data_IF_886576398227
#
_entry.id   IF_886576398227
#
_cell.length_a   1.000
_cell.length_b   1.000
_cell.length_c   1.000
_cell.angle_alpha   90.00
_cell.angle_beta   90.00
_cell.angle_gamma   90.00
#
_symmetry.space_group_name_H-M   'P 1'
#
loop_
_entity.id
_entity.type
_entity.pdbx_description
1 polymer ?
#
# COMPACT_ATOMS: atom_id res chain seq x y z
N UNK A 1 -10.04 -3.11 -18.59
CA UNK A 1 -10.61 -2.29 -17.48
C UNK A 1 -11.81 -3.08 -16.79
N UNK A 2 -11.41 -4.16 -16.24
CA UNK A 2 -12.43 -4.95 -15.10
C UNK A 2 -13.65 -3.91 -14.72
N UNK A 3 -14.92 -3.87 -14.60
CA UNK A 3 -15.95 -3.06 -14.10
C UNK A 3 -16.30 -3.52 -13.03
N UNK A 4 -16.19 -2.01 -12.30
CA UNK A 4 -15.95 -2.11 -10.60
C UNK A 4 -17.90 -1.94 -10.14
N UNK A 5 -18.22 -2.48 -9.08
CA UNK A 5 -19.18 -2.11 -8.42
C UNK A 5 -19.01 -1.32 -7.95
N UNK A 6 -19.96 -0.16 -8.08
CA UNK A 6 -20.07 1.14 -7.32
C UNK A 6 -21.26 1.69 -6.47
N UNK A 7 -21.23 2.95 -6.03
CA UNK A 7 -22.39 3.67 -4.76
C UNK A 7 -22.89 2.12 -3.65
N UNK A 8 -23.82 2.41 -3.50
CA UNK A 8 -24.25 1.58 -2.20
C UNK A 8 -24.24 0.12 -1.89
N UNK A 9 -24.69 -0.30 -3.06
CA UNK A 9 -23.98 -1.70 -3.53
C UNK A 9 -22.41 -2.23 -3.56
N UNK A 10 -21.65 -0.92 -3.65
CA UNK A 10 -20.12 -1.25 -3.38
C UNK A 10 -19.67 -1.33 -2.14
N UNK A 11 -20.34 -0.39 -1.54
CA UNK A 11 -20.12 -0.37 0.20
C UNK A 11 -20.66 -1.75 0.56
N UNK A 12 -21.72 -2.24 0.06
CA UNK A 12 -22.54 -3.50 0.46
C UNK A 12 -21.17 -4.33 0.63
N UNK A 13 -21.16 -4.78 -0.64
CA UNK A 13 -19.86 -5.82 -1.16
C UNK A 13 -18.83 -5.36 -0.04
N UNK A 14 -17.92 -4.24 0.03
CA UNK A 14 -16.66 -4.34 0.82
C UNK A 14 -16.93 -4.29 2.23
N UNK A 15 -18.21 -4.11 2.82
CA UNK A 15 -18.44 -4.47 4.41
C UNK A 15 -18.55 -6.33 4.12
N UNK A 16 -19.45 -7.20 3.27
CA UNK A 16 -19.45 -8.47 2.93
C UNK A 16 -17.78 -8.98 2.97
N UNK A 17 -17.14 -8.70 2.12
CA UNK A 17 -15.91 -9.16 1.76
C UNK A 17 -15.03 -9.05 3.32
N UNK A 18 -15.40 -7.94 3.50
CA UNK A 18 -13.89 -7.64 4.92
C UNK A 18 -14.69 -8.87 5.95
N UNK A 19 -15.80 -8.83 6.41
CA UNK A 19 -16.84 -10.01 7.46
C UNK A 19 -15.72 -11.07 7.12
N UNK A 20 -15.79 -11.91 5.94
CA UNK A 20 -15.04 -13.50 6.03
C UNK A 20 -13.71 -13.01 6.10
N UNK A 21 -13.00 -12.31 6.91
CA UNK A 21 -11.64 -12.68 7.24
C UNK A 21 -12.09 -12.02 9.15
N UNK A 22 -13.30 -11.50 9.36
CA UNK A 22 -13.01 -10.98 10.61
C UNK A 22 -12.78 -9.59 10.42
N UNK A 23 -12.31 -8.97 9.44
CA UNK A 23 -11.66 -7.82 9.51
C UNK A 23 -10.54 -7.94 9.55
N UNK A 24 -9.58 -9.02 9.04
CA UNK A 24 -7.95 -9.34 9.21
C UNK A 24 -7.65 -9.10 8.02
N UNK A 25 -6.24 -8.93 7.71
CA UNK A 25 -5.23 -9.25 7.04
C UNK A 25 -4.55 -10.73 6.98
N UNK A 26 -5.58 -10.97 5.24
CA UNK A 26 -4.96 -12.44 5.11
C UNK A 26 -3.38 -12.61 5.24
N UNK A 27 -2.80 -12.11 4.53
CA UNK A 27 -1.42 -11.90 4.19
C UNK A 27 -0.61 -11.76 5.93
N UNK A 28 -0.75 -11.17 6.82
CA UNK A 28 -0.70 -10.97 8.38
C UNK A 28 -1.18 -12.49 8.91
N UNK A 29 -2.38 -13.11 9.00
CA UNK A 29 -2.59 -13.64 9.56
C UNK A 29 -2.25 -15.62 8.79
N UNK A 30 -1.75 -15.57 7.91
CA UNK A 30 -0.54 -16.46 7.12
C UNK A 30 0.50 -16.45 7.37
N UNK A 31 1.12 -15.37 8.17
CA UNK A 31 2.16 -15.47 8.56
C UNK A 31 2.54 -14.94 10.28
N UNK A 32 0.91 -15.65 11.11
CA UNK A 32 0.97 -15.76 12.39
C UNK A 32 1.00 -14.22 13.23
N UNK A 33 0.34 -13.18 12.39
CA UNK A 33 0.16 -11.77 12.85
C UNK A 33 -1.10 -11.32 12.59
N UNK A 34 -1.63 -11.14 13.69
CA UNK A 34 -2.84 -10.40 13.60
C UNK A 34 -3.17 -8.96 13.33
N UNK A 35 -3.60 -8.29 12.20
CA UNK A 35 -3.59 -7.06 11.71
C UNK A 35 -4.68 -6.88 10.95
N UNK A 36 -5.53 -5.75 11.37
CA UNK A 36 -6.82 -5.24 10.83
C UNK A 36 -6.11 -5.02 9.13
N UNK A 37 -7.21 -5.35 8.53
CA UNK A 37 -7.69 -4.85 7.05
C UNK A 37 -8.18 -3.71 7.09
N UNK A 38 -7.26 -2.56 6.08
CA UNK A 38 -7.90 -1.69 5.51
C UNK A 38 -8.01 -1.33 4.42
N UNK A 39 -7.93 -2.47 3.40
CA UNK A 39 -8.44 -2.60 1.74
C UNK A 39 -9.15 -3.79 1.84
N UNK A 40 -9.80 -3.88 0.73
CA UNK A 40 -10.29 -5.21 -0.04
C UNK A 40 -9.96 -4.92 -1.64
N UNK A 41 -8.79 -5.59 -1.71
CA UNK A 41 -7.69 -6.19 -2.38
C UNK A 41 -8.40 -6.82 -3.62
N UNK A 42 -8.19 -6.56 -5.06
CA UNK A 42 -8.37 -7.57 -5.86
C UNK A 42 -7.40 -7.89 -6.21
N UNK A 43 -7.06 -9.59 -6.25
CA UNK A 43 -6.23 -10.79 -6.63
C UNK A 43 -5.22 -10.81 -7.79
N UNK A 44 -6.41 -10.34 -8.70
CA UNK A 44 -6.33 -9.85 -9.93
C UNK A 44 -6.63 -8.61 -10.30
N UNK A 45 -6.04 -7.78 -10.70
CA UNK A 45 -6.15 -6.20 -10.97
C UNK A 45 -7.49 -5.53 -11.87
N UNK A 46 -8.31 -5.43 -11.04
CA UNK A 46 -9.59 -4.79 -12.57
C UNK A 46 -8.54 -3.52 -13.90
N UNK A 47 -7.55 -2.99 -13.63
CA UNK A 47 -6.90 -2.22 -14.56
C UNK A 47 -6.47 -3.55 -15.45
N UNK A 48 -6.05 -4.41 -14.88
CA UNK A 48 -5.56 -5.74 -15.88
C UNK A 48 -6.21 -6.67 -15.95
N UNK A 49 -7.77 -6.53 -16.09
CA UNK A 49 -8.50 -7.52 -16.45
C UNK A 49 -9.33 -8.36 -15.41
N UNK A 50 -8.97 -7.81 -13.80
CA UNK A 50 -9.81 -8.41 -13.37
C UNK A 50 -11.09 -8.06 -13.19
N UNK A 51 -11.55 -9.41 -12.72
CA UNK A 51 -13.23 -8.65 -11.75
C UNK A 51 -13.58 -8.38 -11.40
N UNK A 52 -14.58 -7.80 -10.80
CA UNK A 52 -14.97 -7.29 -9.31
C UNK A 52 -15.66 -8.62 -8.51
N UNK A 53 -15.55 -9.40 -8.21
CA UNK A 53 -16.06 -10.96 -8.01
C UNK A 53 -15.97 -11.04 -6.40
N UNK A 54 -16.48 -11.70 -5.95
CA UNK A 54 -15.85 -12.01 -4.42
C UNK A 54 -14.88 -13.33 -4.34
N UNK A 55 -14.67 -13.52 -5.32
CA UNK A 55 -13.54 -14.66 -5.57
C UNK A 55 -12.27 -14.24 -5.76
N UNK A 56 -12.06 -13.28 -6.48
CA UNK A 56 -11.07 -12.06 -6.73
C UNK A 56 -10.81 -10.99 -5.92
N UNK A 57 -10.83 -11.29 -4.49
CA UNK A 57 -10.67 -10.48 -3.31
C UNK A 57 -10.01 -11.41 -2.55
N UNK A 58 -9.13 -10.19 -1.52
CA UNK A 58 -8.15 -10.41 -0.63
C UNK A 58 -8.61 -9.03 0.61
N UNK A 59 -8.54 -8.92 1.90
CA UNK A 59 -8.26 -8.55 3.10
C UNK A 59 -7.09 -8.17 3.39
N UNK A 60 -6.53 -7.08 2.51
CA UNK A 60 -5.34 -6.65 2.86
C UNK A 60 -5.22 -5.46 4.78
N UNK A 61 -3.78 -5.21 4.97
CA UNK A 61 -3.52 -3.82 5.59
C UNK A 61 -2.39 -2.75 4.47
N UNK A 62 -2.62 -2.17 5.16
CA UNK A 62 -2.01 -1.36 4.37
C UNK A 62 -0.37 -1.38 3.93
N UNK A 63 0.44 -1.55 4.45
CA UNK A 63 1.66 -1.92 4.37
C UNK A 63 1.83 -3.55 3.16
N UNK A 64 0.75 -4.78 3.51
CA UNK A 64 0.61 -5.38 2.53
C UNK A 64 -0.12 -5.26 1.30
N UNK A 65 -0.90 -4.24 1.06
CA UNK A 65 -1.75 -3.75 0.39
C UNK A 65 -0.80 -3.08 -0.63
N UNK A 66 0.36 -1.95 -0.04
CA UNK A 66 1.25 -1.54 -0.77
C UNK A 66 2.36 -2.58 -1.35
N UNK A 67 2.90 -3.42 -0.67
CA UNK A 67 3.55 -4.08 -1.21
C UNK A 67 3.13 -5.04 -2.19
N UNK A 68 1.97 -5.68 -2.46
CA UNK A 68 1.03 -6.37 -3.87
C UNK A 68 1.14 -5.38 -4.88
N UNK A 69 0.70 -4.29 -4.59
CA UNK A 69 0.33 -3.36 -5.53
C UNK A 69 1.59 -2.97 -6.13
N UNK A 70 2.90 -2.61 -5.56
CA UNK A 70 4.45 -2.71 -6.37
C UNK A 70 4.28 -3.70 -7.40
N UNK A 71 4.44 -5.12 -6.54
CA UNK A 71 4.64 -6.45 -6.97
C UNK A 71 3.59 -6.33 -8.71
N UNK A 72 2.58 -6.26 -8.22
CA UNK A 72 1.61 -6.45 -9.58
C UNK A 72 2.06 -5.37 -10.63
N UNK A 73 2.44 -4.17 -10.34
CA UNK A 73 2.53 -3.07 -11.68
C UNK A 73 3.65 -3.04 -11.55
N UNK A 74 4.70 -3.79 -10.82
CA UNK A 74 6.36 -3.50 -11.22
C UNK A 74 7.00 -2.16 -10.64
N UNK A 75 6.28 -1.63 -9.49
CA UNK A 75 6.72 -0.40 -8.99
C UNK A 75 8.24 -0.87 -7.86
N UNK A 76 9.06 -0.16 -8.17
CA UNK A 76 10.14 -0.41 -7.46
C UNK A 76 9.77 0.77 -6.10
N UNK A 77 10.34 -0.26 -4.67
CA UNK A 77 9.81 0.09 -3.32
C UNK A 77 10.95 1.09 -3.21
N UNK A 78 11.07 2.55 -3.73
CA UNK A 78 12.20 3.57 -3.02
C UNK A 78 11.78 4.40 -2.01
N UNK A 79 12.66 4.21 -0.76
CA UNK A 79 12.65 5.17 0.29
C UNK A 79 12.55 6.40 0.25
N UNK A 80 12.13 7.03 0.76
CA UNK A 80 12.08 8.66 0.70
C UNK A 80 13.31 9.09 0.81
N UNK A 81 14.02 8.60 1.77
CA UNK A 81 15.06 8.76 2.97
C UNK A 81 16.05 7.95 2.87
N UNK A 82 17.36 8.45 2.76
CA UNK A 82 18.37 7.25 3.15
C UNK A 82 18.32 6.72 4.09
N UNK A 83 19.89 6.15 4.60
CA UNK A 83 20.10 5.72 6.27
C UNK A 83 20.76 6.87 7.14
N UNK A 84 21.01 7.94 6.13
CA UNK A 84 21.30 9.22 7.59
C UNK A 84 19.85 10.15 7.40
N UNK A 85 18.86 9.72 6.71
CA UNK A 85 17.31 10.67 6.93
C UNK A 85 17.38 11.99 6.13
N UNK A 86 18.39 11.98 5.30
CA UNK A 86 18.37 12.56 4.08
C UNK A 86 17.20 11.93 2.81
N UNK A 87 16.64 12.81 2.38
CA UNK A 87 15.93 13.07 0.94
C UNK A 87 16.81 12.49 -0.10
N UNK A 88 16.02 11.24 -0.53
CA UNK A 88 16.93 10.45 -2.01
C UNK A 88 16.57 11.33 -2.93
N UNK A 89 15.91 12.28 -3.01
CA UNK A 89 15.91 13.21 -4.46
C UNK A 89 16.73 14.19 -4.43
N UNK A 90 17.64 14.39 -4.78
CA UNK A 90 19.15 15.00 -5.35
C UNK A 90 18.37 16.79 -4.84
N UNK A 91 17.68 16.87 -6.01
CA UNK A 91 16.71 18.37 -6.44
C UNK A 91 15.89 19.00 -5.28
N UNK A 92 15.84 18.30 -3.76
CA UNK A 92 15.08 17.93 -2.71
C UNK A 92 15.84 19.41 -1.85
N UNK A 93 14.75 20.41 -1.48
CA UNK A 93 14.74 21.67 -0.62
C UNK A 93 16.22 21.66 0.05
N UNK A 94 15.61 20.35 0.85
CA UNK A 94 17.05 19.94 2.15
C UNK A 94 18.32 19.80 1.37
N UNK A 95 18.37 19.07 0.36
CA UNK A 95 19.87 18.72 -0.39
C UNK A 95 20.37 19.48 -0.95
N UNK A 96 19.67 20.75 -1.38
CA UNK A 96 19.99 22.44 -1.52
C UNK A 96 20.61 23.43 -1.14
N UNK A 97 20.54 22.89 -0.13
CA UNK A 97 20.84 23.94 1.19
C UNK A 97 22.35 22.62 2.03
N UNK A 98 22.94 22.38 1.85
CA UNK A 98 23.85 21.18 2.29
C UNK A 98 23.96 22.13 4.27
N UNK A 99 24.00 21.39 5.08
CA UNK A 99 24.18 22.29 6.56
C UNK A 99 25.80 22.93 6.30
N UNK A 100 25.27 23.99 7.03
CA UNK A 100 26.67 25.06 7.09
C UNK A 100 27.11 24.63 8.03
N UNK A 101 28.41 24.29 7.80
CA UNK A 101 29.29 23.84 8.54
C UNK A 101 29.24 24.70 9.85
N UNK A 102 29.23 24.83 11.00
CA UNK A 102 29.08 25.75 12.09
C UNK A 102 30.88 26.10 12.12
N UNK A 103 31.37 27.08 11.45
CA UNK A 103 32.67 27.84 11.46
C UNK A 103 32.73 27.45 13.24
N UNK A 104 34.66 26.76 13.33
CA UNK A 104 35.20 26.36 14.35
C UNK A 104 34.76 27.97 14.84
N UNK A 105 34.11 28.44 16.40
CA UNK A 105 34.12 29.58 17.25
C UNK A 105 36.07 29.44 17.99
N UNK A 106 36.73 29.78 17.55
CA UNK A 106 38.06 29.73 19.08
C UNK A 106 38.25 30.43 20.03
#
# INVERSE_FOLDING_TARGET
>A
MGDRIRGSAGVKARRRRLARTGGLCEICAARGRVTLATAVDHVHPLALGGEDVDENTRNLCSNCHRDVTAEQFGFEKVSGCDASGLPVDPDHPWNRHGPTTPQAKD
#
